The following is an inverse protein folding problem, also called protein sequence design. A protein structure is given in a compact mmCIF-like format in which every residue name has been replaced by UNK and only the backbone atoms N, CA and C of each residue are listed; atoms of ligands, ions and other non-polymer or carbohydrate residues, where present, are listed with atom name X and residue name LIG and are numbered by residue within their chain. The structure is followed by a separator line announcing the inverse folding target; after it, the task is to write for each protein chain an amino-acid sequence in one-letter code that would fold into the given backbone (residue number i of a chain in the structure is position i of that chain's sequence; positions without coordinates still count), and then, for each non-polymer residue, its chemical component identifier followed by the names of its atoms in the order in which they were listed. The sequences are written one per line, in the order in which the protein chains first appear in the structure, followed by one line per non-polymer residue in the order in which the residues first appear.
data_IF_789030862955
#
_entry.id   IF_789030862955
#
_cell.length_a   1.000
_cell.length_b   1.000
_cell.length_c   1.000
_cell.angle_alpha   90.00
_cell.angle_beta   90.00
_cell.angle_gamma   90.00
#
_symmetry.space_group_name_H-M   'P 1'
#
loop_
_entity.id
_entity.type
_entity.pdbx_description
1 polymer ?
#
# COMPACT_ATOMS: atom_id res chain seq x y z
N UNK A 1 -5.58 -1.07 19.43
CA UNK A 1 -5.05 -1.30 17.63
C UNK A 1 -6.12 -2.38 17.30
N UNK A 2 -6.75 -2.24 15.71
CA UNK A 2 -7.06 -3.14 15.44
C UNK A 2 -6.17 -4.08 15.03
N UNK A 3 -6.55 -5.38 14.79
CA UNK A 3 -5.75 -6.62 14.98
C UNK A 3 -5.79 -6.77 13.44
N UNK A 4 -3.83 -7.44 12.91
CA UNK A 4 -3.80 -7.19 11.30
C UNK A 4 -4.70 -8.34 10.67
N UNK A 5 -5.43 -8.92 11.74
CA UNK A 5 -6.14 -9.93 10.77
C UNK A 5 -7.32 -9.86 10.43
N UNK A 6 -7.88 -8.65 10.91
CA UNK A 6 -8.94 -8.03 10.87
C UNK A 6 -9.10 -7.66 9.20
N UNK A 7 -7.75 -6.82 8.86
CA UNK A 7 -7.88 -5.94 7.95
C UNK A 7 -7.34 -6.99 6.69
N UNK A 8 -6.38 -8.69 6.80
CA UNK A 8 -6.35 -9.86 5.77
C UNK A 8 -8.28 -10.08 5.84
N UNK A 9 -8.78 -10.23 6.43
CA UNK A 9 -10.33 -11.18 6.20
C UNK A 9 -10.89 -10.12 5.59
N UNK A 10 -10.51 -9.06 5.18
CA UNK A 10 -11.92 -8.04 4.36
C UNK A 10 -11.28 -8.22 2.88
N UNK A 11 -12.55 -8.27 2.29
CA UNK A 11 -12.67 -8.64 0.48
C UNK A 11 -12.28 -7.20 -0.12
N UNK A 12 -11.06 -7.56 -1.05
CA UNK A 12 -10.91 -6.35 -2.19
C UNK A 12 -11.22 -6.60 -3.16
N UNK A 13 -12.42 -5.85 -3.93
CA UNK A 13 -12.35 -5.99 -5.38
C UNK A 13 -11.10 -5.62 -6.03
N UNK A 14 -11.09 -6.05 -7.59
CA UNK A 14 -10.11 -4.91 -8.12
C UNK A 14 -10.34 -4.10 -8.65
N UNK A 15 -11.97 -3.20 -8.47
CA UNK A 15 -11.84 -1.68 -8.54
C UNK A 15 -11.92 -0.96 -7.49
N UNK A 16 -11.35 -1.65 -5.93
CA UNK A 16 -10.94 -0.98 -5.01
C UNK A 16 -9.69 -0.25 -5.23
N UNK A 17 -8.94 -1.05 -5.83
CA UNK A 17 -7.37 -0.48 -5.97
C UNK A 17 -7.19 1.03 -7.12
N UNK A 18 -6.19 1.92 -6.20
CA UNK A 18 -6.20 2.89 -7.30
C UNK A 18 -4.45 3.14 -7.53
N UNK A 19 -4.00 3.39 -8.46
CA UNK A 19 -2.52 3.50 -8.93
C UNK A 19 -2.45 4.89 -8.60
N UNK A 20 -0.92 5.06 -8.48
CA UNK A 20 -0.11 6.52 -8.67
C UNK A 20 -0.29 7.35 -9.88
N UNK A 21 -0.78 8.59 -9.62
CA UNK A 21 -0.53 8.97 -10.89
C UNK A 21 0.52 9.68 -11.41
N UNK A 22 1.41 9.30 -10.51
CA UNK A 22 3.06 9.16 -11.14
C UNK A 22 3.88 8.35 -11.47
N UNK A 23 2.69 7.00 -11.72
CA UNK A 23 2.98 5.63 -12.46
C UNK A 23 3.25 5.98 -13.76
N UNK A 24 3.86 6.81 -14.49
CA UNK A 24 3.40 6.84 -16.12
C UNK A 24 4.43 7.32 -16.93
N UNK A 25 5.71 7.74 -16.48
CA UNK A 25 6.62 8.42 -17.23
C UNK A 25 8.00 8.13 -17.71
N UNK A 26 7.91 6.58 -17.88
CA UNK A 26 9.06 5.79 -18.02
C UNK A 26 9.14 4.53 -18.24
N UNK A 27 10.00 3.84 -19.33
CA UNK A 27 10.47 2.56 -19.57
C UNK A 27 10.53 1.84 -18.35
N UNK A 28 9.49 1.28 -17.53
CA UNK A 28 9.48 -0.14 -17.16
C UNK A 28 9.51 0.31 -15.59
N UNK A 29 8.47 -0.14 -15.28
CA UNK A 29 8.75 -0.71 -13.39
C UNK A 29 7.88 -0.27 -12.19
N UNK A 30 7.61 0.93 -11.97
CA UNK A 30 6.87 1.24 -11.03
C UNK A 30 5.42 1.88 -10.79
N UNK A 31 4.86 0.84 -10.33
CA UNK A 31 3.43 0.61 -10.54
C UNK A 31 2.68 0.32 -8.72
N UNK A 32 3.33 0.74 -7.74
CA UNK A 32 2.26 0.86 -6.12
C UNK A 32 0.82 0.81 -6.47
N UNK A 33 0.13 0.18 -5.70
CA UNK A 33 -1.27 0.30 -5.58
C UNK A 33 -1.45 0.47 -4.48
N UNK A 34 -3.05 0.93 -3.89
CA UNK A 34 -3.65 1.29 -2.88
C UNK A 34 -4.95 0.62 -2.94
N UNK A 35 -5.45 0.16 -1.72
CA UNK A 35 -7.48 0.25 -1.41
C UNK A 35 -6.94 0.09 0.09
N UNK A 36 -8.09 1.11 0.16
CA UNK A 36 -8.81 1.75 1.35
C UNK A 36 -9.67 0.10 1.75
N UNK A 37 -8.74 -0.30 3.30
CA UNK A 37 -9.79 -0.93 4.34
C UNK A 37 -10.25 -0.36 5.43
N UNK A 38 -11.47 -0.85 6.01
CA UNK A 38 -11.65 -0.41 7.49
C UNK A 38 -10.81 -0.58 8.64
N UNK A 39 -10.45 0.55 8.87
CA UNK A 39 -8.60 0.81 9.63
C UNK A 39 -7.23 -0.04 9.24
N UNK A 40 -7.15 0.83 7.94
CA UNK A 40 -5.95 0.49 7.23
C UNK A 40 -6.24 0.38 5.47
N UNK A 41 -5.11 0.03 5.12
CA UNK A 41 -4.66 0.05 3.56
C UNK A 41 -4.33 -1.41 3.23
N UNK A 42 -4.07 -1.39 1.88
CA UNK A 42 -3.81 -2.70 1.63
C UNK A 42 -2.72 -2.02 0.71
N UNK A 43 -1.48 -2.05 0.40
CA UNK A 43 -0.68 -1.96 -1.12
C UNK A 43 -0.33 -3.36 -1.63
N UNK A 44 -0.01 -3.19 -3.23
CA UNK A 44 0.77 -4.39 -3.64
C UNK A 44 1.17 -3.84 -5.02
N UNK A 45 2.03 -4.52 -5.44
CA UNK A 45 2.82 -4.25 -6.98
C UNK A 45 2.30 -4.41 -7.84
N UNK A 46 1.60 -3.83 -9.29
CA UNK A 46 0.45 -3.90 -9.78
C UNK A 46 1.12 -5.30 -11.02
N UNK A 47 2.42 -5.54 -11.22
CA UNK A 47 3.00 -6.80 -12.07
C UNK A 47 2.49 -7.83 -10.98
N UNK A 48 2.61 -7.93 -9.62
CA UNK A 48 2.26 -8.75 -8.38
C UNK A 48 1.79 -8.78 -7.91
N UNK A 49 0.39 -8.42 -8.06
CA UNK A 49 -0.74 -8.40 -7.34
C UNK A 49 -1.18 -9.21 -6.37
N UNK A 50 -0.79 -10.30 -6.35
CA UNK A 50 -1.10 -11.52 -5.67
C UNK A 50 -0.05 -11.32 -3.93
N UNK A 51 1.16 -10.41 -4.18
CA UNK A 51 2.15 -10.01 -2.72
C UNK A 51 0.95 -8.28 -2.52
N UNK A 52 0.19 -9.13 -1.30
CA UNK A 52 0.02 -8.04 -0.39
C UNK A 52 0.13 -7.64 0.98
N UNK A 53 0.15 -6.33 1.27
CA UNK A 53 1.35 -5.76 2.52
C UNK A 53 -0.08 -5.14 2.83
N UNK A 54 -0.38 -5.38 4.52
CA UNK A 54 -1.91 -4.97 5.09
C UNK A 54 -0.50 -4.32 6.32
N UNK A 55 -1.60 -2.70 6.18
CA UNK A 55 -1.18 -1.54 6.70
C UNK A 55 -2.26 -1.54 7.45
N UNK A 56 -2.15 -1.63 9.02
CA UNK A 56 -2.95 -0.74 10.04
C UNK A 56 -2.93 1.22 9.65
N UNK A 57 -4.09 1.66 9.92
CA UNK A 57 -3.90 3.35 9.71
C UNK A 57 -2.69 3.91 10.22
N UNK A 58 -2.60 3.30 11.82
CA UNK A 58 -1.18 4.04 12.50
C UNK A 58 0.19 3.36 11.79
N UNK A 59 0.25 2.27 11.37
CA UNK A 59 1.56 1.86 10.42
C UNK A 59 1.31 2.28 9.21
N UNK A 60 0.36 2.79 8.71
CA UNK A 60 0.93 3.45 7.26
C UNK A 60 0.69 5.09 7.60
N UNK A 61 0.22 5.36 8.26
CA UNK A 61 1.09 6.84 9.10
C UNK A 61 2.37 6.89 9.29
N UNK A 62 2.73 5.86 10.02
CA UNK A 62 4.47 6.14 10.50
C UNK A 62 5.13 5.90 8.82
N UNK A 63 4.64 4.70 8.56
CA UNK A 63 5.33 4.36 7.14
C UNK A 63 5.69 5.79 6.32
N UNK A 64 4.81 6.38 5.59
CA UNK A 64 4.85 7.76 4.82
C UNK A 64 5.53 8.66 5.39
N UNK A 65 4.68 8.80 7.11
CA UNK A 65 6.21 10.08 8.07
C UNK A 65 7.40 9.53 7.28
N UNK A 66 7.73 8.50 8.02
CA UNK A 66 9.39 8.35 7.32
C UNK A 66 10.27 8.74 6.07
N UNK A 67 9.01 7.89 5.01
CA UNK A 67 9.31 8.05 3.97
C UNK A 67 9.32 9.82 3.51
N UNK A 68 8.75 10.92 4.01
CA UNK A 68 8.76 11.81 4.13
C UNK A 68 9.82 12.59 4.46
N UNK A 69 10.23 11.76 5.80
CA UNK A 69 11.63 12.51 6.45
C UNK A 69 13.22 11.89 5.83
N UNK A 70 12.46 10.79 4.77
CA UNK A 70 13.91 10.06 3.91
C UNK A 70 14.65 9.93 4.98
N UNK A 71 13.84 8.67 5.70
CA UNK A 71 15.04 7.89 6.70
C UNK A 71 14.98 6.46 6.16
N UNK A 72 16.41 6.13 5.86
CA UNK A 72 17.02 4.83 5.35
C UNK A 72 16.19 4.07 5.69
N UNK A 73 16.42 3.28 4.26
CA UNK A 73 15.47 1.64 4.48
C UNK A 73 14.01 1.39 4.60
N UNK A 74 13.29 2.50 4.50
CA UNK A 74 11.59 3.12 4.33
C UNK A 74 11.31 3.08 2.68
N UNK A 75 12.21 3.00 2.24
CA UNK A 75 11.44 3.15 0.72
C UNK A 75 12.35 1.59 0.28
N UNK A 76 11.55 0.65 -0.54
CA UNK A 76 11.88 -0.59 -1.34
C UNK A 76 12.36 -0.01 -2.58
#
# INVERSE_FOLDING_TARGET
MRDKSELIAQDVPEEAWTKSSFSGGGSGGDCLEIAKLQGGVVLRDSENPEMRIYLTDAEYKAYTQGVQAEEPGLVL
#
